data_IF_756926136599
#
_entry.id   IF_756926136599
#
_cell.length_a   1.000
_cell.length_b   1.000
_cell.length_c   1.000
_cell.angle_alpha   90.00
_cell.angle_beta   90.00
_cell.angle_gamma   90.00
#
_symmetry.space_group_name_H-M   'P 1'
#
loop_
_entity.id
_entity.type
_entity.pdbx_description
1 polymer ?
#
# COMPACT_ATOMS: atom_id res chain seq x y z
N UNK A 1 -18.88 -73.91 50.77
CA UNK A 1 -19.04 -73.38 52.14
C UNK A 1 -17.88 -72.48 52.45
N UNK A 2 -17.62 -70.96 53.10
CA UNK A 2 -16.47 -70.83 54.00
C UNK A 2 -15.14 -70.76 53.49
N UNK A 3 -14.31 -70.07 53.54
CA UNK A 3 -13.95 -68.60 54.39
C UNK A 3 -12.72 -67.93 53.66
N UNK A 4 -12.75 -67.22 53.19
CA UNK A 4 -11.46 -65.53 52.99
C UNK A 4 -10.69 -66.32 54.35
N UNK A 5 -9.06 -66.02 53.54
CA UNK A 5 -8.23 -65.27 54.53
C UNK A 5 -7.39 -64.94 53.62
N UNK A 6 -6.62 -63.84 53.78
CA UNK A 6 -5.41 -62.84 53.14
C UNK A 6 -4.18 -63.41 53.41
N UNK A 7 -3.05 -63.50 52.34
CA UNK A 7 -1.89 -63.28 52.68
C UNK A 7 -0.75 -62.72 52.14
N UNK A 8 -0.39 -61.62 52.21
CA UNK A 8 0.74 -61.19 52.12
C UNK A 8 1.49 -61.23 51.75
N UNK A 9 2.71 -61.51 50.50
CA UNK A 9 3.66 -61.50 50.36
C UNK A 9 4.66 -60.14 49.70
N UNK A 10 5.32 -59.69 50.85
CA UNK A 10 6.35 -58.50 50.84
C UNK A 10 7.33 -58.63 49.70
N UNK A 11 7.46 -58.39 48.59
CA UNK A 11 8.83 -58.72 47.72
C UNK A 11 9.67 -57.43 47.71
N UNK A 12 10.45 -56.86 48.23
CA UNK A 12 11.17 -56.00 48.11
C UNK A 12 12.37 -56.04 47.12
N UNK A 13 12.16 -55.42 46.57
CA UNK A 13 13.12 -54.92 45.17
C UNK A 13 13.47 -53.10 45.26
N UNK A 14 14.73 -53.54 45.87
CA UNK A 14 15.64 -51.99 45.91
C UNK A 14 16.03 -51.53 44.41
N UNK A 15 16.09 -50.55 44.05
CA UNK A 15 15.72 -50.09 43.18
C UNK A 15 17.11 -48.41 43.60
N UNK A 16 18.33 -48.67 42.78
CA UNK A 16 19.00 -48.06 42.85
C UNK A 16 18.67 -45.96 42.16
N UNK A 17 18.62 -45.27 43.54
CA UNK A 17 18.29 -44.01 43.15
C UNK A 17 19.80 -43.22 42.25
N UNK A 18 19.16 -43.31 41.44
CA UNK A 18 19.96 -41.97 40.07
C UNK A 18 19.80 -40.84 40.06
N UNK A 19 19.67 -39.62 40.80
CA UNK A 19 19.62 -38.52 40.96
C UNK A 19 20.21 -38.22 39.40
N UNK A 20 19.00 -37.92 38.28
CA UNK A 20 18.80 -37.46 37.18
C UNK A 20 18.13 -36.05 37.64
N UNK A 21 19.33 -35.22 37.88
CA UNK A 21 19.08 -33.83 37.73
C UNK A 21 18.22 -33.35 36.17
N UNK A 22 16.83 -33.43 35.79
CA UNK A 22 16.13 -33.04 35.11
C UNK A 22 16.39 -31.59 35.14
N UNK A 23 16.98 -30.74 34.47
CA UNK A 23 16.85 -29.31 34.41
C UNK A 23 15.26 -29.53 33.76
N UNK A 24 14.14 -28.77 34.28
CA UNK A 24 12.99 -28.46 33.42
C UNK A 24 13.49 -27.46 32.26
N UNK A 25 13.48 -28.28 31.41
CA UNK A 25 13.86 -27.01 30.42
C UNK A 25 12.06 -26.11 30.19
N UNK A 26 12.53 -24.73 30.25
CA UNK A 26 11.47 -23.85 30.35
C UNK A 26 10.67 -24.29 29.17
N UNK A 27 9.37 -24.10 29.64
CA UNK A 27 8.65 -24.31 28.57
C UNK A 27 8.70 -22.61 27.65
N UNK A 28 8.88 -23.62 26.58
CA UNK A 28 8.69 -22.05 25.38
C UNK A 28 7.08 -21.95 25.29
N UNK A 29 7.52 -20.90 25.85
CA UNK A 29 6.29 -19.80 26.02
C UNK A 29 5.69 -19.96 24.56
N UNK A 30 4.47 -20.58 24.21
CA UNK A 30 4.26 -20.21 22.62
C UNK A 30 3.53 -18.78 22.59
N UNK A 31 4.22 -18.20 21.57
CA UNK A 31 4.34 -17.08 20.82
C UNK A 31 2.65 -16.47 21.26
N UNK A 32 1.89 -16.02 22.10
CA UNK A 32 0.71 -15.19 22.14
C UNK A 32 0.51 -15.26 20.80
N UNK A 33 -0.05 -15.66 20.25
CA UNK A 33 -1.15 -15.16 18.93
C UNK A 33 -2.26 -13.71 19.30
N UNK A 34 -1.20 -13.07 18.96
CA UNK A 34 -2.01 -11.98 19.11
C UNK A 34 -3.24 -11.22 18.16
N UNK A 35 -4.42 -11.22 18.32
CA UNK A 35 -5.18 -11.00 16.87
C UNK A 35 -5.19 -9.94 16.92
N UNK A 36 -4.49 -9.36 15.25
CA UNK A 36 -3.77 -8.20 15.15
C UNK A 36 -5.00 -7.45 14.05
N UNK A 37 -6.07 -8.29 13.98
CA UNK A 37 -7.36 -7.85 12.64
C UNK A 37 -7.99 -6.80 13.70
N UNK A 38 -8.30 -5.90 13.57
CA UNK A 38 -9.01 -4.59 13.72
C UNK A 38 -9.25 -3.29 13.51
N UNK A 39 -9.62 -2.45 14.24
CA UNK A 39 -9.35 -1.51 14.42
C UNK A 39 -8.76 -0.71 15.92
N UNK A 40 -7.92 0.53 15.27
CA UNK A 40 -6.71 0.92 16.24
C UNK A 40 -7.40 2.63 16.28
N UNK A 41 -7.24 3.55 16.81
CA UNK A 41 -7.52 4.89 17.17
C UNK A 41 -6.71 5.65 17.95
N UNK A 42 -5.79 7.15 18.09
CA UNK A 42 -5.28 7.56 18.83
C UNK A 42 -6.58 7.99 19.62
N UNK A 43 -5.32 8.65 21.11
CA UNK A 43 -6.53 8.78 22.28
C UNK A 43 -7.58 9.63 21.94
N UNK A 44 -7.21 10.50 21.28
CA UNK A 44 -8.26 11.98 20.96
C UNK A 44 -9.09 11.58 20.13
N UNK A 45 -9.44 10.29 19.45
CA UNK A 45 -10.79 9.59 19.19
C UNK A 45 -11.88 9.68 19.77
N UNK A 46 -11.80 9.61 21.18
CA UNK A 46 -12.88 9.38 22.52
C UNK A 46 -13.46 10.72 22.30
N UNK A 47 -12.78 11.63 22.09
CA UNK A 47 -13.09 13.47 22.43
C UNK A 47 -13.09 13.84 20.91
N UNK A 48 -13.95 12.85 19.77
CA UNK A 48 -13.68 13.54 18.31
C UNK A 48 -14.64 14.39 18.23
N UNK A 49 -15.95 13.97 19.72
CA UNK A 49 -17.15 15.18 19.25
C UNK A 49 -16.86 16.86 19.69
N UNK A 50 -15.59 16.87 20.39
CA UNK A 50 -15.61 18.11 21.17
C UNK A 50 -14.39 18.86 19.71
N UNK A 51 -14.14 18.40 18.74
CA UNK A 51 -13.28 19.39 17.50
C UNK A 51 -11.77 18.59 17.38
N UNK A 52 -11.12 18.01 18.56
CA UNK A 52 -10.03 17.52 18.55
C UNK A 52 -9.80 16.24 17.25
N UNK A 53 -8.83 16.16 16.68
CA UNK A 53 -7.87 15.65 15.81
C UNK A 53 -7.76 14.40 16.38
N UNK A 54 -7.75 13.46 15.14
CA UNK A 54 -7.90 12.08 15.59
C UNK A 54 -7.06 11.12 14.26
N UNK A 55 -6.51 10.30 14.50
CA UNK A 55 -6.49 9.33 13.39
C UNK A 55 -7.24 7.48 13.80
N UNK A 56 -7.21 6.80 12.75
CA UNK A 56 -7.63 5.17 12.55
C UNK A 56 -6.94 4.44 12.30
N UNK A 57 -6.61 3.61 12.16
CA UNK A 57 -5.85 2.41 11.47
C UNK A 57 -6.74 0.91 11.40
N UNK A 58 -7.32 0.78 10.35
CA UNK A 58 -7.97 0.16 9.51
C UNK A 58 -6.74 -1.57 9.31
N UNK A 59 -7.11 -2.41 10.31
CA UNK A 59 -5.97 -3.62 10.18
C UNK A 59 -7.19 -4.59 9.13
N UNK A 60 -6.37 -5.36 7.94
CA UNK A 60 -7.58 -6.43 7.69
C UNK A 60 -6.24 -7.54 7.42
N UNK A 61 -6.61 -8.40 7.63
CA UNK A 61 -5.83 -9.74 7.57
C UNK A 61 -6.34 -10.47 6.52
N UNK A 62 -5.24 -10.52 5.04
CA UNK A 62 -5.08 -11.24 4.09
C UNK A 62 -4.35 -12.69 4.15
N UNK A 63 -3.71 -12.97 5.12
CA UNK A 63 -2.99 -14.01 5.47
C UNK A 63 -2.06 -14.28 6.59
N UNK A 64 -1.70 -15.25 7.28
CA UNK A 64 -1.09 -15.06 8.45
C UNK A 64 0.50 -14.35 8.57
N UNK A 65 0.44 -14.12 7.23
CA UNK A 65 1.98 -13.22 6.68
C UNK A 65 1.55 -11.54 6.12
N UNK A 66 0.34 -11.61 6.03
CA UNK A 66 0.20 -10.39 5.54
C UNK A 66 -0.90 -9.70 5.39
N UNK A 67 -1.02 -8.28 5.90
CA UNK A 67 -1.80 -7.60 6.32
C UNK A 67 -2.49 -6.28 5.58
N UNK A 68 -3.67 -6.14 5.11
CA UNK A 68 -3.82 -4.85 4.34
C UNK A 68 -4.09 -4.01 5.60
N UNK A 69 -3.42 -2.38 5.56
CA UNK A 69 -3.48 -1.62 6.58
C UNK A 69 -3.83 -0.26 5.88
N UNK A 70 -4.73 0.54 6.48
CA UNK A 70 -4.98 1.76 6.06
C UNK A 70 -5.28 2.74 7.35
N UNK A 71 -4.99 4.06 6.93
CA UNK A 71 -4.81 4.44 8.00
C UNK A 71 -5.52 6.08 6.89
N UNK A 72 -6.29 6.59 8.34
CA UNK A 72 -7.13 7.63 8.07
C UNK A 72 -7.07 8.36 9.27
N UNK A 73 -7.09 9.98 8.70
CA UNK A 73 -7.71 10.79 9.77
C UNK A 73 -8.55 11.67 9.53
N UNK A 74 -9.41 12.55 10.79
CA UNK A 74 -10.56 13.01 10.90
C UNK A 74 -10.70 14.01 9.52
N UNK A 75 -11.90 13.96 9.01
CA UNK A 75 -11.62 14.87 7.47
C UNK A 75 -13.21 15.65 7.73
N UNK A 76 -13.88 15.89 9.10
CA UNK A 76 -15.73 16.59 8.94
C UNK A 76 -15.51 18.00 8.72
N UNK A 77 -14.22 18.50 9.71
CA UNK A 77 -13.92 19.99 10.04
C UNK A 77 -13.00 20.54 9.32
N UNK A 78 -12.11 19.59 8.77
CA UNK A 78 -10.55 20.65 8.63
C UNK A 78 -10.31 19.64 7.39
N UNK A 79 -9.22 19.77 6.14
CA UNK A 79 -8.78 18.65 5.67
C UNK A 79 -8.19 17.59 6.50
N UNK A 80 -8.21 16.11 6.32
CA UNK A 80 -7.54 15.67 6.59
C UNK A 80 -6.20 15.25 6.36
N UNK A 81 -5.88 15.12 7.50
CA UNK A 81 -3.85 15.48 7.98
C UNK A 81 -3.67 14.53 7.62
N UNK A 82 -3.58 13.11 7.60
CA UNK A 82 -2.80 12.01 7.07
C UNK A 82 -3.67 10.61 6.79
N UNK A 83 -3.27 10.51 5.57
CA UNK A 83 -4.19 9.33 4.93
C UNK A 83 -3.01 8.24 4.19
N UNK A 84 -2.99 7.19 4.78
CA UNK A 84 -1.71 6.04 4.34
C UNK A 84 -2.72 4.34 3.72
N UNK A 85 -2.25 4.17 3.00
CA UNK A 85 -2.58 2.28 2.42
C UNK A 85 -1.34 2.16 2.21
N UNK A 86 -1.03 0.35 2.63
CA UNK A 86 0.08 -0.40 2.41
C UNK A 86 -0.03 -1.72 2.32
N UNK A 87 0.22 -2.48 1.98
CA UNK A 87 0.48 -4.20 2.33
C UNK A 87 1.53 -4.30 2.93
N UNK A 88 1.27 -4.85 4.34
CA UNK A 88 2.35 -4.97 5.70
C UNK A 88 2.89 -6.90 5.91
N UNK A 89 4.07 -6.90 5.57
CA UNK A 89 4.52 -7.92 5.41
C UNK A 89 5.02 -8.64 6.48
N UNK A 90 5.18 -10.07 7.27
CA UNK A 90 5.06 -10.01 8.98
C UNK A 90 6.92 -10.62 8.53
N UNK A 91 7.32 -9.63 9.99
CA UNK A 91 8.25 -10.33 9.95
C UNK A 91 9.07 -11.01 11.50
N UNK A 92 9.42 -12.40 11.23
CA UNK A 92 9.77 -13.52 12.32
C UNK A 92 10.81 -13.29 13.19
N UNK A 93 10.85 -13.08 14.17
CA UNK A 93 9.89 -13.81 15.33
C UNK A 93 9.12 -12.41 16.01
N UNK A 94 7.49 -12.49 15.71
CA UNK A 94 6.92 -12.00 16.53
C UNK A 94 5.64 -11.32 16.02
N UNK A 95 5.03 -10.03 16.69
CA UNK A 95 4.10 -9.56 15.72
C UNK A 95 4.23 -7.97 15.40
N UNK A 96 5.34 -8.01 14.68
CA UNK A 96 5.97 -7.05 14.00
C UNK A 96 5.67 -7.49 11.97
N UNK A 97 4.99 -6.49 11.78
CA UNK A 97 4.68 -6.34 10.27
C UNK A 97 5.87 -5.22 9.67
N UNK A 98 6.10 -5.48 8.42
CA UNK A 98 6.63 -3.77 7.55
C UNK A 98 6.23 -3.70 6.18
N UNK A 99 5.84 -2.65 6.17
CA UNK A 99 5.38 -2.34 4.47
C UNK A 99 6.69 -0.96 3.89
N UNK A 100 7.16 -1.42 3.07
CA UNK A 100 8.34 -0.64 2.58
C UNK A 100 7.32 0.12 1.38
N UNK A 101 7.34 1.36 1.87
CA UNK A 101 6.87 2.38 0.96
C UNK A 101 8.11 3.51 0.47
N UNK A 102 8.09 3.76 -1.31
CA UNK A 102 9.08 4.86 -1.73
C UNK A 102 10.33 4.66 -1.26
N UNK A 103 10.67 3.42 -1.02
CA UNK A 103 12.46 2.81 -0.42
C UNK A 103 12.64 3.02 1.06
N UNK A 104 11.40 2.92 2.31
CA UNK A 104 11.88 2.92 3.60
C UNK A 104 10.45 2.78 3.89
N UNK A 105 11.18 1.78 5.39
CA UNK A 105 10.13 0.68 5.86
C UNK A 105 9.30 1.49 6.89
N UNK A 106 7.69 1.18 7.26
CA UNK A 106 7.25 1.40 7.99
C UNK A 106 6.69 0.33 8.93
N UNK A 107 6.78 0.24 10.46
CA UNK A 107 7.18 -1.03 11.50
C UNK A 107 5.85 -0.44 11.87
N UNK A 108 4.87 -1.80 12.15
CA UNK A 108 3.54 -1.73 12.85
C UNK A 108 3.59 -2.90 13.68
N UNK A 109 4.00 -2.91 15.20
CA UNK A 109 4.14 -3.49 16.26
C UNK A 109 2.76 -4.08 17.42
N UNK A 110 2.51 -4.61 17.36
CA UNK A 110 0.96 -5.30 17.86
C UNK A 110 1.40 -5.97 18.95
N UNK A 111 0.77 -5.34 20.18
CA UNK A 111 0.67 -5.85 21.74
C UNK A 111 -0.71 -6.33 21.53
N UNK A 112 -1.07 -6.63 22.82
CA UNK A 112 -2.67 -7.06 23.49
C UNK A 112 -3.83 -6.40 22.68
N UNK A 113 -3.53 -4.78 22.87
CA UNK A 113 -4.94 -3.66 22.87
C UNK A 113 -3.88 -2.42 22.37
N UNK A 114 -2.74 -2.60 21.78
CA UNK A 114 -2.21 -1.51 20.76
C UNK A 114 -1.33 -1.60 19.59
N UNK A 115 -1.35 -1.27 19.05
CA UNK A 115 -0.45 -1.26 17.56
C UNK A 115 0.42 0.31 17.67
N UNK A 116 1.48 -0.12 17.77
CA UNK A 116 2.66 0.94 17.62
C UNK A 116 2.93 1.28 16.17
N UNK A 117 3.19 2.54 15.88
CA UNK A 117 3.75 2.78 14.35
C UNK A 117 5.11 3.01 14.08
N UNK A 118 6.04 3.33 13.63
CA UNK A 118 7.78 3.34 13.91
C UNK A 118 8.01 3.33 12.59
N UNK A 119 9.02 4.50 12.33
CA UNK A 119 10.11 3.67 11.39
C UNK A 119 11.46 2.78 11.82
N UNK A 120 12.32 2.71 11.09
CA UNK A 120 13.52 2.12 11.44
C UNK A 120 14.40 2.45 12.33
N UNK A 121 14.83 3.79 12.13
CA UNK A 121 15.52 4.52 12.74
C UNK A 121 14.97 5.77 13.52
N UNK A 122 15.42 6.43 13.99
CA UNK A 122 15.28 8.06 14.14
C UNK A 122 14.57 8.87 13.14
N UNK A 123 15.52 8.84 12.07
CA UNK A 123 15.15 9.62 10.87
C UNK A 123 14.16 9.12 9.93
N UNK A 124 14.00 8.01 9.79
CA UNK A 124 12.91 6.84 9.19
C UNK A 124 11.47 7.29 9.85
N UNK A 125 11.85 7.67 11.11
CA UNK A 125 10.26 7.41 12.17
C UNK A 125 9.91 9.31 11.54
N UNK A 126 11.11 10.43 11.52
CA UNK A 126 10.63 11.86 11.01
C UNK A 126 9.78 11.87 9.41
N UNK A 127 10.68 10.60 8.56
CA UNK A 127 10.06 10.53 7.77
C UNK A 127 8.53 9.97 7.25
N UNK A 128 8.02 9.09 8.59
CA UNK A 128 6.68 9.05 8.63
C UNK A 128 5.43 10.34 8.72
N UNK A 129 6.05 11.19 8.65
CA UNK A 129 5.63 12.73 8.85
C UNK A 129 5.12 13.06 6.95
N UNK A 130 5.44 12.21 5.72
CA UNK A 130 5.63 12.36 4.67
C UNK A 130 3.95 12.31 4.22
N UNK A 131 3.78 11.65 4.95
CA UNK A 131 2.03 10.73 4.59
C UNK A 131 1.20 11.57 5.70
N UNK A 132 1.40 12.84 5.91
CA UNK A 132 0.81 13.65 6.67
C UNK A 132 0.87 15.29 6.42
N UNK A 133 0.34 16.10 6.73
CA UNK A 133 0.49 17.46 6.66
C UNK A 133 0.25 18.18 8.01
N UNK A 134 0.68 19.84 7.46
CA UNK A 134 0.25 20.11 9.16
C UNK A 134 1.58 19.90 10.04
N UNK A 135 2.56 19.28 9.91
CA UNK A 135 3.37 18.58 10.80
C UNK A 135 3.32 17.70 11.68
N UNK A 136 1.77 16.57 11.33
CA UNK A 136 1.25 15.41 12.08
C UNK A 136 2.39 14.39 11.22
N UNK A 137 2.35 13.24 11.94
CA UNK A 137 3.34 11.99 11.28
C UNK A 137 2.07 10.58 11.85
N UNK A 138 2.70 9.77 11.18
CA UNK A 138 1.90 8.47 11.31
C UNK A 138 2.47 8.03 12.82
N UNK A 139 3.18 7.96 12.89
CA UNK A 139 4.42 7.59 14.62
C UNK A 139 3.32 7.81 15.59
N UNK A 140 3.51 6.57 16.28
CA UNK A 140 2.76 7.03 17.29
C UNK A 140 1.58 5.68 18.16
N UNK A 141 1.49 5.68 19.28
CA UNK A 141 0.29 4.54 19.73
C UNK A 141 -0.88 4.72 19.29
N UNK A 142 -1.42 3.80 18.96
CA UNK A 142 -2.70 3.47 18.03
C UNK A 142 -3.67 2.49 19.54
N UNK A 143 -4.76 2.43 19.92
CA UNK A 143 -5.65 1.49 21.09
C UNK A 143 -6.49 1.19 20.10
N UNK A 144 -6.84 -0.16 20.74
CA UNK A 144 -7.98 -1.41 19.65
C UNK A 144 -9.69 -0.50 20.38
N UNK A 145 -10.12 -0.34 19.27
CA UNK A 145 -11.35 -0.27 19.84
C UNK A 145 -12.16 -1.23 19.05
N UNK A 146 -13.47 -1.91 19.80
CA UNK A 146 -14.46 -2.68 19.11
C UNK A 146 -15.58 -1.56 18.89
N UNK A 147 -15.47 -0.36 18.88
CA UNK A 147 -16.71 0.46 18.32
C UNK A 147 -16.31 1.05 16.87
N UNK A 148 -17.33 0.77 15.82
CA UNK A 148 -17.32 1.22 14.40
C UNK A 148 -16.78 2.34 13.77
N UNK A 149 -15.67 2.48 13.46
CA UNK A 149 -15.23 3.70 13.22
C UNK A 149 -16.71 4.94 12.60
N UNK A 150 -16.01 6.04 12.97
CA UNK A 150 -17.22 6.97 12.60
C UNK A 150 -17.09 7.29 11.34
N UNK A 151 -17.70 6.63 10.51
CA UNK A 151 -17.82 7.04 9.15
C UNK A 151 -18.56 8.47 8.70
N UNK A 152 -18.52 9.27 9.58
CA UNK A 152 -19.14 10.73 9.23
C UNK A 152 -18.06 11.90 9.39
N UNK A 153 -17.31 11.07 10.33
CA UNK A 153 -15.91 12.09 10.59
C UNK A 153 -14.91 11.75 10.30
N UNK A 154 -14.66 10.48 9.46
CA UNK A 154 -13.57 10.09 8.83
C UNK A 154 -13.08 10.20 7.25
N UNK A 155 -11.90 10.48 7.11
CA UNK A 155 -11.54 10.80 5.58
C UNK A 155 -11.88 9.61 4.78
N UNK A 156 -12.27 9.81 3.62
CA UNK A 156 -13.33 8.92 2.89
C UNK A 156 -12.17 8.59 1.41
N UNK A 157 -11.29 9.46 0.99
CA UNK A 157 -10.53 9.25 0.43
C UNK A 157 -10.03 7.72 0.15
N UNK A 158 -10.34 7.03 -1.39
CA UNK A 158 -9.74 5.49 -1.43
C UNK A 158 -8.28 5.84 -1.51
N UNK A 159 -7.78 6.21 -2.28
CA UNK A 159 -6.45 7.26 -2.59
C UNK A 159 -6.05 8.84 -2.44
N UNK A 160 -4.90 8.76 -1.71
CA UNK A 160 -4.31 9.83 -1.98
C UNK A 160 -2.47 9.82 -1.86
N UNK A 161 -2.27 10.54 -2.98
CA UNK A 161 -0.87 10.89 -2.96
C UNK A 161 -0.39 12.70 -3.20
N UNK A 162 0.44 12.96 -2.46
CA UNK A 162 1.22 13.83 -2.99
C UNK A 162 2.44 13.67 -3.62
N UNK A 163 2.69 14.75 -4.50
CA UNK A 163 4.02 14.42 -5.98
C UNK A 163 4.36 15.42 -5.87
N UNK A 164 6.21 15.76 -5.53
CA UNK A 164 6.53 16.57 -5.76
C UNK A 164 7.53 16.69 -7.06
N UNK A 165 8.25 17.58 -7.51
CA UNK A 165 8.75 17.72 -8.47
C UNK A 165 9.55 19.47 -8.09
N UNK A 166 10.92 19.50 -7.94
CA UNK A 166 11.03 20.59 -7.54
C UNK A 166 10.12 21.78 -6.67
N UNK A 167 9.53 23.10 -7.25
CA UNK A 167 8.71 23.93 -6.92
C UNK A 167 7.44 23.43 -7.31
N UNK A 168 6.97 22.43 -7.79
CA UNK A 168 5.78 21.80 -8.29
C UNK A 168 5.33 20.84 -7.83
N UNK A 169 4.08 20.85 -6.95
CA UNK A 169 3.31 20.20 -5.97
C UNK A 169 2.12 19.54 -6.46
N UNK A 170 2.22 18.11 -6.37
CA UNK A 170 0.02 17.73 -7.18
C UNK A 170 -0.11 16.91 -6.08
N UNK A 171 -1.47 17.25 -5.61
CA UNK A 171 -2.52 16.39 -4.57
C UNK A 171 -3.37 15.76 -5.20
N UNK A 172 -2.86 14.23 -5.85
CA UNK A 172 -3.96 13.30 -6.60
C UNK A 172 -4.57 13.05 -5.19
N UNK A 173 -6.17 12.34 -5.57
CA UNK A 173 -7.11 12.32 -4.76
C UNK A 173 -8.11 11.41 -5.34
N UNK A 174 -8.57 10.08 -4.56
CA UNK A 174 -9.65 9.78 -5.05
C UNK A 174 -10.83 9.73 -3.83
N UNK A 175 -12.15 10.28 -4.05
CA UNK A 175 -13.48 9.68 -3.95
C UNK A 175 -14.59 9.09 -4.31
N UNK A 176 -14.45 7.64 -4.01
CA UNK A 176 -15.81 7.13 -4.68
C UNK A 176 -15.09 7.19 -6.06
N UNK A 177 -15.70 7.32 -7.34
CA UNK A 177 -15.07 6.84 -8.63
C UNK A 177 -14.76 8.72 -8.95
N UNK A 178 -14.32 9.15 -8.21
CA UNK A 178 -13.66 10.99 -8.65
C UNK A 178 -12.22 10.67 -8.43
N UNK A 179 -11.69 11.01 -9.32
CA UNK A 179 -10.39 11.11 -9.01
C UNK A 179 -10.08 12.90 -9.20
N UNK A 180 -9.27 13.20 -8.57
CA UNK A 180 -8.79 15.11 -8.15
C UNK A 180 -7.48 15.11 -8.67
N UNK A 181 -6.74 16.00 -9.41
CA UNK A 181 -5.46 16.65 -9.32
C UNK A 181 -5.60 18.04 -9.37
N UNK A 182 -4.87 18.25 -8.21
CA UNK A 182 -4.29 19.73 -7.48
C UNK A 182 -2.80 19.83 -8.18
N UNK A 183 -2.56 20.67 -8.91
CA UNK A 183 -1.42 21.54 -9.21
C UNK A 183 -1.28 22.48 -8.22
N UNK A 184 -0.05 22.69 -7.53
CA UNK A 184 0.48 23.92 -6.64
C UNK A 184 1.88 24.52 -7.59
N UNK A 185 2.46 25.65 -7.50
CA UNK A 185 3.53 26.17 -7.80
C UNK A 185 3.41 26.34 -9.37
N UNK A 186 2.29 26.14 -10.86
CA UNK A 186 1.94 27.02 -11.58
C UNK A 186 1.88 28.21 -11.65
N UNK A 187 2.41 28.65 -12.49
CA UNK A 187 2.51 30.47 -12.67
C UNK A 187 1.31 31.08 -13.28
N UNK A 188 0.50 30.64 -14.07
CA UNK A 188 -1.36 31.11 -14.59
C UNK A 188 -2.56 30.11 -14.06
N UNK A 189 -1.84 29.08 -14.04
CA UNK A 189 -3.05 27.95 -13.91
C UNK A 189 -2.80 26.73 -12.88
N UNK A 190 -3.43 26.91 -11.44
CA UNK A 190 -3.53 25.80 -10.95
C UNK A 190 -4.99 24.96 -10.52
N UNK A 191 -5.49 25.35 -11.88
CA UNK A 191 -6.81 24.72 -11.72
C UNK A 191 -7.26 23.47 -11.53
N UNK A 192 -7.42 22.77 -10.27
CA UNK A 192 -7.94 21.52 -10.42
C UNK A 192 -8.69 20.79 -11.31
N UNK A 193 -7.95 19.35 -11.85
CA UNK A 193 -9.07 18.71 -12.71
C UNK A 193 -9.46 17.31 -11.82
N UNK A 194 -10.70 16.85 -13.04
CA UNK A 194 -11.50 16.14 -12.28
C UNK A 194 -11.44 15.22 -13.16
N UNK A 195 -11.51 13.85 -13.14
CA UNK A 195 -12.16 12.38 -13.77
C UNK A 195 -12.81 11.47 -13.02
N UNK A 196 -14.10 10.96 -13.47
CA UNK A 196 -14.52 9.77 -13.47
C UNK A 196 -14.11 8.78 -13.63
N UNK A 197 -13.47 7.86 -13.19
CA UNK A 197 -12.71 6.56 -13.09
C UNK A 197 -13.38 5.44 -13.03
N UNK A 198 -13.12 4.82 -13.73
CA UNK A 198 -13.25 2.99 -13.79
C UNK A 198 -12.62 2.10 -13.28
N UNK A 199 -12.36 1.38 -12.04
CA UNK A 199 -11.37 0.86 -11.83
C UNK A 199 -10.94 1.49 -10.71
N UNK A 200 -9.93 1.06 -10.36
CA UNK A 200 -8.89 1.79 -9.14
C UNK A 200 -7.73 2.41 -9.71
N UNK A 201 -7.23 3.69 -9.12
CA UNK A 201 -6.22 4.59 -9.21
C UNK A 201 -5.23 3.90 -8.07
N UNK A 202 -3.82 2.88 -8.66
CA UNK A 202 -3.37 2.00 -8.19
C UNK A 202 -2.01 2.45 -7.54
N UNK A 203 -1.81 3.51 -8.39
CA UNK A 203 -0.19 4.66 -8.48
C UNK A 203 -0.17 5.90 -9.07
N UNK A 204 1.01 7.13 -7.84
CA UNK A 204 0.93 7.96 -9.10
C UNK A 204 2.65 8.58 -9.28
N UNK A 205 3.11 9.39 -9.64
CA UNK A 205 4.50 9.37 -10.31
C UNK A 205 4.45 11.01 -10.71
N UNK A 206 5.85 11.53 -10.84
CA UNK A 206 6.09 13.05 -11.69
C UNK A 206 7.09 12.83 -11.66
N UNK A 207 7.67 13.06 -13.14
CA UNK A 207 9.03 13.09 -13.82
C UNK A 207 9.20 13.66 -15.34
N UNK A 208 10.55 14.19 -15.55
CA UNK A 208 10.53 14.68 -16.77
C UNK A 208 10.82 13.91 -17.74
N UNK A 209 9.98 13.08 -18.23
CA UNK A 209 9.92 12.44 -19.46
C UNK A 209 10.54 12.98 -20.89
N UNK A 210 10.16 13.94 -20.96
CA UNK A 210 11.21 15.09 -22.36
C UNK A 210 12.25 15.55 -22.41
N UNK A 211 12.68 15.66 -20.89
CA UNK A 211 13.77 16.52 -20.54
C UNK A 211 14.36 17.79 -20.88
N UNK A 212 12.36 18.03 -21.11
CA UNK A 212 12.32 19.89 -20.66
C UNK A 212 12.43 21.10 -19.47
N UNK A 213 12.64 20.05 -18.27
CA UNK A 213 13.12 20.57 -16.97
C UNK A 213 11.58 20.67 -16.53
N UNK A 214 10.61 20.54 -17.02
CA UNK A 214 9.12 20.96 -16.74
C UNK A 214 8.27 19.07 -16.42
N UNK A 215 7.63 18.59 -15.04
CA UNK A 215 7.24 17.41 -14.59
C UNK A 215 6.11 17.15 -15.83
N UNK A 216 6.09 15.87 -15.88
CA UNK A 216 4.85 15.11 -16.42
C UNK A 216 4.46 14.27 -14.87
N UNK A 217 2.68 14.04 -14.86
CA UNK A 217 2.35 13.80 -13.72
C UNK A 217 1.72 12.55 -14.53
N UNK A 218 1.57 11.95 -14.11
CA UNK A 218 0.79 10.45 -14.46
C UNK A 218 0.13 9.61 -12.99
N UNK A 219 -1.03 9.32 -13.57
CA UNK A 219 -1.73 8.17 -12.77
C UNK A 219 -1.91 7.48 -13.18
N UNK A 220 -1.78 6.21 -12.70
CA UNK A 220 -2.32 4.69 -13.13
C UNK A 220 -3.60 3.66 -12.46
N UNK A 221 -3.73 3.49 -13.69
CA UNK A 221 -5.24 2.47 -12.86
C UNK A 221 -5.32 1.27 -13.70
N UNK A 222 -5.97 0.54 -12.70
CA UNK A 222 -6.14 -0.98 -13.31
C UNK A 222 -7.72 -1.11 -13.15
N UNK A 223 -8.45 -1.28 -13.66
CA UNK A 223 -9.45 -1.79 -14.08
C UNK A 223 -10.45 -2.98 -13.32
N UNK A 224 -11.62 -2.47 -13.16
CA UNK A 224 -12.37 -3.87 -12.14
C UNK A 224 -12.29 -5.28 -13.03
N UNK A 225 -11.70 -6.26 -12.93
CA UNK A 225 -12.10 -7.26 -13.82
C UNK A 225 -10.69 -8.33 -13.18
N UNK A 226 -10.95 -9.85 -13.63
CA UNK A 226 -9.40 -10.82 -13.82
C UNK A 226 -8.33 -10.26 -14.24
N UNK A 227 -8.51 -9.37 -15.28
CA UNK A 227 -7.39 -9.24 -16.43
C UNK A 227 -6.48 -7.83 -15.90
N UNK A 228 -7.49 -7.42 -14.86
CA UNK A 228 -6.60 -5.57 -14.41
C UNK A 228 -5.85 -5.05 -15.19
N UNK A 229 -6.53 -4.25 -16.45
CA UNK A 229 -6.12 -4.16 -17.23
C UNK A 229 -5.90 -2.32 -16.44
N UNK A 230 -4.51 -1.83 -17.16
CA UNK A 230 -4.12 -0.96 -16.95
C UNK A 230 -4.40 0.34 -17.91
N UNK A 231 -4.36 1.62 -17.29
CA UNK A 231 -4.63 2.74 -17.92
C UNK A 231 -4.04 4.18 -17.10
N UNK A 232 -3.45 4.42 -17.97
CA UNK A 232 -2.51 6.04 -17.21
C UNK A 232 -3.33 7.38 -18.10
N UNK A 233 -3.68 8.47 -16.87
CA UNK A 233 -4.16 10.08 -16.93
C UNK A 233 -3.02 10.41 -16.48
N UNK A 234 -2.63 11.20 -17.69
CA UNK A 234 -1.34 12.08 -17.43
C UNK A 234 -1.69 13.24 -17.71
N UNK A 235 -0.68 14.43 -17.18
CA UNK A 235 -0.37 15.25 -17.50
C UNK A 235 0.85 16.43 -17.44
N UNK A 236 0.83 16.60 -18.64
CA UNK A 236 2.71 17.82 -18.70
C UNK A 236 2.20 18.91 -18.41
N UNK A 237 3.40 19.56 -17.66
CA UNK A 237 3.54 20.91 -17.29
C UNK A 237 3.95 21.76 -18.66
N UNK A 238 3.31 22.79 -18.68
CA UNK A 238 3.68 23.43 -19.75
C UNK A 238 4.70 24.80 -19.73
N UNK A 239 6.04 25.09 -19.47
CA UNK A 239 6.90 26.10 -19.31
C UNK A 239 6.32 26.46 -17.88
N UNK A 240 6.37 25.56 -17.14
CA UNK A 240 5.71 26.18 -15.82
C UNK A 240 4.87 26.77 -15.53
N UNK A 241 3.70 26.95 -16.51
CA UNK A 241 2.84 28.21 -16.31
C UNK A 241 1.31 27.50 -16.08
N UNK A 242 1.42 26.18 -16.76
CA UNK A 242 -0.28 25.42 -16.74
C UNK A 242 0.10 23.98 -17.20
N UNK A 243 -0.71 22.81 -16.90
CA UNK A 243 -0.81 21.72 -17.53
C UNK A 243 -1.26 21.21 -18.45
N UNK A 244 -1.44 20.16 -19.44
CA UNK A 244 -2.12 19.61 -20.58
C UNK A 244 -2.07 18.26 -20.35
N UNK A 245 -3.12 18.00 -21.21
CA UNK A 245 -3.50 16.65 -20.81
C UNK A 245 -2.35 15.55 -21.97
N UNK A 246 -1.74 14.26 -21.26
CA UNK A 246 -1.01 13.49 -21.95
C UNK A 246 -2.01 12.61 -22.97
N UNK A 247 -1.51 12.13 -24.35
CA UNK A 247 -2.37 10.97 -24.99
C UNK A 247 -1.33 9.68 -24.51
N UNK A 248 -2.05 8.21 -23.84
CA UNK A 248 -1.20 7.65 -23.84
C UNK A 248 -1.90 6.37 -25.20
N UNK A 249 -1.42 6.04 -25.70
CA UNK A 249 -1.83 4.76 -26.80
C UNK A 249 -2.61 3.45 -25.86
N UNK A 250 -3.38 3.41 -27.01
CA UNK A 250 -3.97 1.96 -26.53
C UNK A 250 -3.18 0.94 -26.90
N UNK A 251 -2.84 -0.38 -26.38
CA UNK A 251 -1.99 -1.53 -26.64
C UNK A 251 -2.37 -2.28 -27.64
N UNK A 252 -3.94 -2.23 -28.10
CA UNK A 252 -4.32 -3.10 -29.18
C UNK A 252 -3.91 -2.03 -30.64
N UNK A 253 -3.73 -1.03 -30.83
CA UNK A 253 -3.10 -0.31 -31.69
C UNK A 253 -1.64 -0.57 -32.16
N UNK A 254 -1.28 -1.17 -31.33
CA UNK A 254 0.13 -1.58 -31.46
C UNK A 254 0.06 -3.42 -32.35
N UNK A 255 0.25 -3.40 -33.19
CA UNK A 255 0.85 -5.33 -33.16
C UNK A 255 1.54 -6.09 -32.67
N UNK A 256 2.84 -5.83 -32.34
CA UNK A 256 3.66 -6.16 -31.22
C UNK A 256 3.59 -6.29 -30.10
N UNK A 257 2.76 -5.31 -29.59
CA UNK A 257 2.59 -5.08 -28.14
C UNK A 257 1.26 -5.78 -27.66
N UNK A 258 0.38 -6.19 -28.41
CA UNK A 258 -1.26 -6.82 -28.82
C UNK A 258 -1.05 -8.45 -28.62
N UNK A 259 -0.06 -8.81 -28.98
CA UNK A 259 -0.06 -10.16 -29.25
C UNK A 259 0.10 -11.02 -27.59
N UNK A 260 -1.02 -11.80 -27.23
CA UNK A 260 -0.31 -12.42 -25.99
C UNK A 260 -1.13 -11.52 -24.83
N UNK A 261 -1.65 -10.20 -24.81
CA UNK A 261 -1.69 -9.33 -24.28
C UNK A 261 -3.24 -10.02 -23.19
N UNK A 262 -3.13 -9.66 -22.00
CA UNK A 262 -4.41 -9.91 -21.19
C UNK A 262 -4.45 -9.26 -20.10
N UNK A 263 -3.82 -7.80 -20.14
CA UNK A 263 -4.06 -6.74 -18.72
C UNK A 263 -2.81 -7.46 -18.13
N UNK A 264 -3.44 -7.43 -16.53
CA UNK A 264 -2.45 -7.07 -15.49
C UNK A 264 -0.92 -6.46 -15.50
N UNK A 265 -1.34 -4.81 -15.89
CA UNK A 265 -0.06 -4.24 -16.58
C UNK A 265 0.46 -3.20 -15.05
N UNK A 266 1.52 -3.20 -14.70
CA UNK A 266 2.15 -2.43 -13.84
C UNK A 266 3.12 -1.42 -14.72
N UNK A 267 2.94 0.01 -14.59
CA UNK A 267 3.51 1.23 -14.72
C UNK A 267 4.80 1.74 -13.73
N UNK A 268 5.67 2.78 -14.29
CA UNK A 268 6.70 2.95 -13.61
C UNK A 268 7.40 4.15 -14.55
N UNK A 269 7.51 5.61 -13.93
CA UNK A 269 9.08 6.21 -14.71
C UNK A 269 9.90 5.87 -14.21
N UNK A 270 10.80 5.23 -15.24
CA UNK A 270 12.25 5.31 -15.59
C UNK A 270 13.18 6.02 -16.25
N UNK A 271 13.69 6.44 -15.44
CA UNK A 271 15.21 7.59 -15.84
C UNK A 271 13.40 8.72 -17.07
N UNK A 272 13.89 8.75 -18.24
CA UNK A 272 12.99 9.98 -18.79
C UNK A 272 11.32 9.51 -19.59
N UNK A 273 11.28 7.91 -19.45
CA UNK A 273 10.38 7.26 -20.10
C UNK A 273 9.45 6.80 -19.73
N UNK A 274 8.47 6.65 -19.71
CA UNK A 274 7.36 5.31 -18.92
C UNK A 274 7.49 4.09 -19.31
N UNK A 275 7.44 3.35 -18.13
CA UNK A 275 7.48 1.85 -18.74
C UNK A 275 6.22 1.19 -18.43
N UNK A 276 5.71 0.53 -19.40
CA UNK A 276 4.18 -0.57 -18.83
C UNK A 276 4.92 -1.89 -18.86
N UNK A 277 4.79 -2.91 -18.12
CA UNK A 277 4.63 -4.19 -18.29
C UNK A 277 3.99 -4.81 -17.47
N UNK A 278 3.76 -6.05 -18.26
CA UNK A 278 2.53 -7.31 -18.04
C UNK A 278 2.99 -8.63 -18.73
N UNK A 279 2.62 -9.66 -18.03
CA UNK A 279 2.66 -11.10 -18.43
C UNK A 279 2.05 -11.12 -19.85
N UNK A 280 2.87 -12.57 -20.86
CA UNK A 280 2.26 -13.15 -21.85
C UNK A 280 1.61 -13.85 -22.06
N UNK A 281 0.68 -14.25 -22.49
CA UNK A 281 0.07 -15.30 -22.39
C UNK A 281 -0.51 -15.84 -24.40
N UNK A 282 0.03 -17.44 -23.70
CA UNK A 282 0.17 -17.97 -24.58
C UNK A 282 -1.16 -19.12 -25.10
N UNK A 283 -1.07 -19.59 -25.56
CA UNK A 283 -2.68 -20.05 -26.46
C UNK A 283 -3.08 -21.01 -25.42
N UNK A 284 -4.02 -21.17 -24.48
CA UNK A 284 -4.34 -22.04 -23.85
C UNK A 284 -4.16 -21.88 -22.63
N UNK A 285 -3.41 -20.45 -22.13
CA UNK A 285 -3.11 -19.94 -20.64
C UNK A 285 -4.54 -19.20 -20.34
N UNK A 286 -4.49 -19.59 -19.04
CA UNK A 286 -5.37 -18.92 -17.81
C UNK A 286 -4.97 -17.99 -17.39
N UNK A 287 -6.31 -16.71 -17.10
CA UNK A 287 -5.95 -15.84 -16.46
C UNK A 287 -4.93 -15.68 -15.32
N UNK A 288 -4.70 -16.75 -14.35
CA UNK A 288 -4.15 -17.11 -13.19
C UNK A 288 -2.60 -17.71 -13.84
N UNK A 289 -2.64 -18.22 -14.82
CA UNK A 289 -1.47 -19.04 -15.25
C UNK A 289 -0.51 -18.50 -16.23
N UNK A 290 -0.13 -17.17 -16.53
CA UNK A 290 0.62 -17.09 -17.97
C UNK A 290 1.90 -17.47 -17.95
N UNK A 291 2.53 -18.05 -19.16
CA UNK A 291 3.65 -18.68 -19.21
C UNK A 291 4.41 -18.39 -20.28
N UNK A 292 4.20 -17.32 -21.33
CA UNK A 292 4.60 -16.37 -21.79
C UNK A 292 6.04 -15.81 -21.71
N UNK A 293 6.25 -15.03 -20.45
CA UNK A 293 7.19 -14.64 -19.83
C UNK A 293 6.63 -13.29 -19.69
N UNK A 294 7.52 -12.23 -19.79
CA UNK A 294 7.10 -10.63 -19.59
C UNK A 294 7.52 -10.28 -20.53
N UNK A 295 6.32 -9.06 -20.84
CA UNK A 295 6.92 -8.10 -21.80
C UNK A 295 7.21 -6.26 -21.24
N UNK A 296 7.60 -5.60 -21.87
CA UNK A 296 8.19 -4.60 -21.36
C UNK A 296 7.77 -3.96 -22.37
N UNK A 297 6.90 -2.61 -22.32
CA UNK A 297 7.42 -1.47 -23.39
C UNK A 297 7.39 -0.23 -23.04
N UNK A 298 8.70 0.21 -23.46
CA UNK A 298 8.81 1.83 -23.23
C UNK A 298 8.35 3.07 -24.11
N UNK A 299 7.93 3.48 -23.14
CA UNK A 299 7.33 4.47 -24.12
C UNK A 299 8.01 6.03 -24.05
N UNK A 300 8.17 6.72 -24.76
CA UNK A 300 8.48 8.34 -24.84
C UNK A 300 7.85 9.31 -24.73
N UNK A 301 7.79 10.27 -24.26
CA UNK A 301 6.84 11.46 -24.63
C UNK A 301 7.22 12.35 -25.68
N UNK A 302 6.33 12.29 -27.14
CA UNK A 302 6.78 13.40 -27.75
C UNK A 302 5.43 14.76 -27.91
N UNK A 303 5.84 16.02 -28.24
CA UNK A 303 5.14 16.70 -29.11
C UNK A 303 4.32 15.92 -30.46
N UNK A 304 2.69 16.20 -29.97
CA UNK A 304 2.02 15.99 -31.06
C UNK A 304 0.94 17.10 -31.76
N UNK A 305 0.01 16.83 -32.34
CA UNK A 305 -0.34 18.51 -33.31
C UNK A 305 -1.15 18.97 -31.76
N UNK A 306 -1.48 18.76 -30.87
CA UNK A 306 -2.94 18.98 -30.79
C UNK A 306 -2.68 19.06 -28.73
N UNK A 307 -1.83 17.69 -28.26
CA UNK A 307 -1.26 17.57 -27.50
C UNK A 307 -0.17 16.35 -27.15
N UNK A 308 0.72 16.32 -25.88
CA UNK A 308 1.90 15.66 -26.37
C UNK A 308 1.41 14.14 -25.84
N UNK A 309 2.06 13.23 -26.63
CA UNK A 309 1.45 11.87 -26.99
C UNK A 309 2.73 11.00 -26.30
N UNK A 310 2.62 9.90 -25.38
CA UNK A 310 3.47 8.50 -25.41
C UNK A 310 3.34 8.01 -26.93
N UNK A 311 4.65 7.60 -27.09
CA UNK A 311 4.80 6.56 -28.31
C UNK A 311 5.76 5.59 -27.67
N UNK A 312 5.54 4.79 -28.41
CA UNK A 312 6.01 3.30 -27.98
C UNK A 312 7.57 3.56 -28.55
N UNK A 313 9.03 3.57 -27.58
CA UNK A 313 10.44 3.64 -28.22
C UNK A 313 10.69 2.20 -28.32
N UNK A 314 10.48 0.98 -27.41
CA UNK A 314 11.32 -0.14 -27.10
C UNK A 314 9.63 -1.06 -27.15
N UNK A 315 9.85 -2.34 -27.21
CA UNK A 315 9.13 -3.70 -26.74
C UNK A 315 10.68 -4.26 -26.64
N UNK A 316 10.27 -5.38 -25.02
CA UNK A 316 11.22 -6.27 -25.00
C UNK A 316 10.85 -7.41 -24.26
N UNK A 317 10.99 -8.24 -24.38
CA UNK A 317 10.09 -9.86 -24.04
C UNK A 317 11.39 -10.51 -23.36
N UNK A 318 10.87 -11.36 -21.94
CA UNK A 318 11.85 -12.17 -21.09
C UNK A 318 11.43 -12.85 -20.09
#
# INVERSE_FOLDING_TARGET
MLKNIITAFILIATVVACKTNSKQVPAVQEANNIAVAGNYVTSDYQIRNEGYDWMAVKVIELSDSMLQISIRSRADLKKPTCTFDATAYKIEPGNVFNATVEGFGVYFTFEADSLIISGETDEDNEMLGYFCSGGASLAGVYHKTAEPLDTAQIDKALFRKNLNYGEYFFLIEVFGNKLTIQPTGLETDNTLVEHQVDGAVVNAEAGDLNADGFPEVLVYLQSDGSGSYGSVIGYSVNNGKSMSRINMPEIAENKEASEGYMGHDEFAIVANTLNQHFPVYNTGDSNASPTGGMRQIQYKLVNGEAMRQLIVDKIVEY
#
